data_IF_284674821552
#
_entry.id   IF_284674821552
#
_cell.length_a   1.000
_cell.length_b   1.000
_cell.length_c   1.000
_cell.angle_alpha   90.00
_cell.angle_beta   90.00
_cell.angle_gamma   90.00
#
_symmetry.space_group_name_H-M   'P 1'
#
loop_
_entity.id
_entity.type
_entity.pdbx_description
1 polymer ?
#
# COMPACT_ATOMS: atom_id res chain seq x y z
N UNK A 1 -9.90 12.40 -32.76
CA UNK A 1 -9.49 13.11 -31.17
C UNK A 1 -9.74 11.73 -30.95
N UNK A 2 -10.74 10.84 -30.53
CA UNK A 2 -10.84 9.50 -29.82
C UNK A 2 -9.86 8.02 -29.59
N UNK A 3 -9.60 8.35 -31.03
CA UNK A 3 -8.73 7.04 -31.57
C UNK A 3 -6.92 7.30 -31.34
N UNK A 4 -6.67 8.67 -31.08
CA UNK A 4 -5.22 9.42 -30.87
C UNK A 4 -5.23 8.90 -29.56
N UNK A 5 -5.99 9.59 -28.47
CA UNK A 5 -6.32 9.21 -26.81
C UNK A 5 -6.17 7.41 -26.98
N UNK A 6 -6.47 6.88 -27.32
CA UNK A 6 -6.88 5.67 -26.96
C UNK A 6 -5.32 4.76 -27.63
N UNK A 7 -4.97 5.26 -28.67
CA UNK A 7 -3.88 4.51 -28.90
C UNK A 7 -2.38 5.43 -28.34
N UNK A 8 -2.35 6.65 -28.29
CA UNK A 8 -1.63 7.03 -27.16
C UNK A 8 -1.49 6.43 -25.43
N UNK A 9 -2.84 6.25 -25.39
CA UNK A 9 -2.95 5.11 -23.56
C UNK A 9 -2.30 3.77 -23.99
N UNK A 10 -2.38 3.33 -25.20
CA UNK A 10 -2.32 1.75 -25.29
C UNK A 10 -0.69 2.00 -25.36
N UNK A 11 0.19 2.59 -26.21
CA UNK A 11 1.26 3.12 -26.35
C UNK A 11 2.25 3.11 -25.32
N UNK A 12 1.58 4.47 -24.16
CA UNK A 12 2.17 4.62 -23.01
C UNK A 12 2.25 3.22 -22.09
N UNK A 13 1.01 2.71 -21.80
CA UNK A 13 0.73 1.32 -20.98
C UNK A 13 1.62 0.20 -21.54
N UNK A 14 1.83 0.12 -22.95
CA UNK A 14 2.78 -0.65 -23.53
C UNK A 14 4.01 -0.49 -23.34
N UNK A 15 4.71 0.53 -23.43
CA UNK A 15 6.03 1.17 -22.68
C UNK A 15 6.20 0.87 -21.13
N UNK A 16 5.08 0.88 -20.67
CA UNK A 16 5.35 1.02 -19.12
C UNK A 16 5.43 -0.12 -18.21
N UNK A 17 4.78 -1.14 -19.00
CA UNK A 17 4.87 -2.22 -18.69
C UNK A 17 5.86 -2.93 -18.99
N UNK A 18 6.53 -2.85 -20.48
CA UNK A 18 7.99 -3.56 -21.10
C UNK A 18 9.23 -2.42 -20.05
N UNK A 19 8.81 -1.83 -19.75
CA UNK A 19 10.29 -1.10 -18.83
C UNK A 19 10.11 -1.62 -17.66
N UNK A 20 8.99 -2.01 -16.88
CA UNK A 20 8.88 -2.49 -15.73
C UNK A 20 9.26 -4.23 -15.73
N UNK A 21 8.76 -4.40 -16.61
CA UNK A 21 9.01 -6.21 -16.78
C UNK A 21 10.66 -6.29 -17.66
N UNK A 22 11.25 -5.43 -18.17
CA UNK A 22 12.21 -5.58 -17.94
C UNK A 22 13.31 -5.30 -17.35
N UNK A 23 12.70 -4.42 -16.19
CA UNK A 23 13.41 -4.01 -15.21
C UNK A 23 13.95 -5.07 -14.15
N UNK A 24 12.95 -5.59 -13.69
CA UNK A 24 12.31 -6.61 -12.96
C UNK A 24 13.23 -8.31 -13.40
N UNK A 25 13.47 -8.27 -15.03
CA UNK A 25 14.23 -9.41 -15.67
C UNK A 25 15.76 -9.13 -15.30
N UNK A 26 16.05 -7.89 -15.52
CA UNK A 26 17.64 -7.26 -15.46
C UNK A 26 17.93 -7.75 -13.94
N UNK A 27 17.28 -7.44 -12.80
CA UNK A 27 17.45 -7.55 -11.71
C UNK A 27 17.37 -9.23 -10.94
N UNK A 28 16.43 -10.33 -11.40
CA UNK A 28 17.09 -11.13 -11.03
C UNK A 28 17.89 -12.14 -12.14
N UNK A 29 18.54 -11.38 -13.30
CA UNK A 29 19.27 -11.92 -14.10
C UNK A 29 20.49 -11.64 -13.48
N UNK A 30 20.63 -10.26 -12.37
CA UNK A 30 21.68 -9.94 -11.55
C UNK A 30 21.91 -11.29 -10.09
N UNK A 31 20.85 -11.47 -9.70
CA UNK A 31 20.36 -12.07 -8.66
C UNK A 31 21.02 -13.77 -9.10
N UNK A 32 20.43 -14.29 -10.08
CA UNK A 32 20.90 -15.33 -10.49
C UNK A 32 22.16 -15.33 -10.78
N UNK A 33 23.11 -14.94 -11.73
CA UNK A 33 24.41 -14.57 -12.28
C UNK A 33 25.16 -14.56 -10.55
N UNK A 34 24.92 -13.79 -9.35
CA UNK A 34 25.66 -13.49 -8.21
C UNK A 34 25.79 -15.02 -7.27
N UNK A 35 24.91 -15.60 -7.57
CA UNK A 35 24.57 -17.24 -6.96
C UNK A 35 25.07 -18.21 -7.62
N UNK A 36 25.39 -17.86 -9.18
CA UNK A 36 26.11 -18.64 -9.82
C UNK A 36 27.90 -18.39 -9.74
N UNK A 37 28.37 -17.37 -9.22
CA UNK A 37 29.58 -16.99 -9.14
C UNK A 37 30.45 -17.47 -7.57
N UNK A 38 28.72 -17.80 -6.56
CA UNK A 38 29.10 -18.60 -5.25
C UNK A 38 29.40 -17.73 -4.47
N UNK A 39 29.89 -16.43 -4.71
CA UNK A 39 30.06 -15.51 -3.86
C UNK A 39 29.43 -14.47 -3.44
N UNK A 40 29.04 -14.60 -1.94
CA UNK A 40 28.33 -13.44 -0.94
C UNK A 40 29.57 -12.12 -1.29
N UNK A 41 28.67 -10.93 -1.65
CA UNK A 41 29.40 -9.78 -1.55
C UNK A 41 30.38 -9.59 -0.85
N UNK A 42 31.27 -8.92 -1.27
CA UNK A 42 32.48 -8.53 0.09
C UNK A 42 32.01 -7.87 1.05
N UNK A 43 30.96 -7.10 1.25
CA UNK A 43 30.23 -6.28 2.27
C UNK A 43 29.96 -7.31 3.20
N UNK A 44 29.31 -8.13 2.86
CA UNK A 44 28.61 -9.36 3.68
C UNK A 44 29.07 -10.30 3.90
N UNK A 45 30.44 -11.05 3.66
CA UNK A 45 31.68 -11.46 3.64
C UNK A 45 31.78 -11.69 5.54
N UNK A 46 31.19 -12.76 6.85
CA UNK A 46 31.53 -12.96 7.95
C UNK A 46 30.48 -12.26 8.57
N UNK A 47 29.25 -11.55 7.64
CA UNK A 47 28.13 -11.50 8.31
C UNK A 47 26.87 -11.92 8.44
N UNK A 48 26.66 -12.33 6.88
CA UNK A 48 25.75 -13.09 6.70
C UNK A 48 26.28 -14.91 6.59
N UNK A 49 25.50 -15.49 6.42
CA UNK A 49 26.07 -17.21 6.15
C UNK A 49 25.61 -17.28 5.52
N UNK A 50 26.28 -18.48 4.56
CA UNK A 50 25.71 -18.90 3.48
C UNK A 50 24.79 -19.61 2.93
N UNK A 51 23.96 -20.15 4.01
CA UNK A 51 22.49 -20.78 4.03
C UNK A 51 21.59 -19.35 3.80
N UNK A 52 22.12 -18.50 4.93
CA UNK A 52 21.03 -16.98 5.28
C UNK A 52 20.92 -15.87 3.37
N UNK A 53 22.43 -16.16 3.27
CA UNK A 53 22.51 -15.91 1.26
C UNK A 53 21.53 -16.42 0.43
N UNK A 54 21.63 -17.94 0.45
CA UNK A 54 20.79 -18.35 -0.38
C UNK A 54 19.90 -18.73 -0.16
N UNK A 55 18.76 -18.24 0.97
CA UNK A 55 17.40 -18.54 1.63
C UNK A 55 17.03 -16.97 1.16
N UNK A 56 17.76 -15.92 1.13
CA UNK A 56 17.69 -14.20 0.24
C UNK A 56 17.45 -14.74 -1.07
N UNK A 57 18.33 -15.02 -1.57
CA UNK A 57 18.27 -15.49 -3.26
C UNK A 57 17.13 -16.38 -3.66
N UNK A 58 16.95 -16.71 -3.05
CA UNK A 58 15.71 -17.70 -3.28
C UNK A 58 14.16 -16.90 -3.33
N UNK A 59 14.32 -16.36 -2.07
CA UNK A 59 13.48 -15.43 -1.77
C UNK A 59 12.95 -13.83 -2.76
N UNK A 60 14.35 -13.49 -3.12
CA UNK A 60 14.18 -12.38 -4.25
C UNK A 60 13.77 -13.02 -5.87
N UNK A 61 14.22 -14.20 -6.01
CA UNK A 61 13.81 -14.93 -7.28
C UNK A 61 12.29 -15.31 -7.52
N UNK A 62 11.93 -15.93 -6.28
CA UNK A 62 10.61 -16.42 -6.26
C UNK A 62 9.53 -15.14 -6.49
N UNK A 63 9.70 -13.85 -5.57
CA UNK A 63 8.99 -12.76 -5.29
C UNK A 63 8.92 -12.22 -6.93
N UNK A 64 10.60 -12.27 -7.84
CA UNK A 64 10.41 -11.59 -8.99
C UNK A 64 9.95 -12.48 -9.90
N UNK A 65 9.53 -13.32 -9.83
CA UNK A 65 8.52 -14.18 -10.47
C UNK A 65 7.35 -13.81 -10.49
N UNK A 66 6.76 -13.81 -9.05
CA UNK A 66 5.55 -13.55 -9.15
C UNK A 66 5.15 -11.95 -9.49
N UNK A 67 5.75 -11.02 -8.61
CA UNK A 67 5.90 -9.79 -9.40
C UNK A 67 5.70 -9.74 -10.76
N UNK A 68 6.06 -9.97 -11.79
CA UNK A 68 5.91 -10.17 -13.20
C UNK A 68 4.74 -11.01 -13.68
N UNK A 69 3.95 -12.47 -12.68
CA UNK A 69 3.06 -12.85 -13.22
C UNK A 69 2.05 -11.71 -12.64
N UNK A 70 1.85 -11.58 -11.33
CA UNK A 70 0.78 -10.23 -11.11
C UNK A 70 0.55 -8.91 -11.81
N UNK A 71 1.89 -8.52 -12.36
CA UNK A 71 1.95 -7.52 -13.46
C UNK A 71 1.11 -7.75 -14.81
N UNK A 72 1.54 -8.80 -15.38
CA UNK A 72 1.19 -9.28 -16.53
C UNK A 72 -0.80 -9.22 -15.92
N UNK A 73 -1.19 -10.30 -15.15
CA UNK A 73 -2.28 -10.55 -14.75
C UNK A 73 -3.10 -9.07 -14.49
N UNK A 74 -2.36 -8.36 -14.20
CA UNK A 74 -2.95 -7.04 -13.38
C UNK A 74 -3.16 -5.82 -15.00
N UNK A 75 -2.17 -6.60 -15.51
CA UNK A 75 -2.65 -4.99 -16.88
C UNK A 75 -3.74 -6.18 -17.91
N UNK A 76 -3.87 -7.02 -17.73
CA UNK A 76 -4.99 -7.82 -18.44
C UNK A 76 -5.49 -7.38 -18.09
N UNK A 77 -6.30 -7.03 -16.21
CA UNK A 77 -7.81 -7.12 -16.00
C UNK A 77 -7.64 -5.56 -15.80
N UNK A 78 -6.78 -4.85 -15.70
CA UNK A 78 -6.92 -3.25 -16.28
C UNK A 78 -7.64 -2.93 -17.87
N UNK A 79 -7.06 -3.66 -18.47
CA UNK A 79 -7.47 -3.58 -19.99
C UNK A 79 -8.81 -4.14 -19.75
N UNK A 80 -8.99 -5.19 -19.75
CA UNK A 80 -10.63 -5.76 -19.73
C UNK A 80 -11.24 -4.99 -18.54
N UNK A 81 -11.13 -4.16 -18.09
CA UNK A 81 -12.25 -2.92 -17.24
C UNK A 81 -12.37 -1.78 -17.97
N UNK A 82 -11.33 -1.43 -18.88
CA UNK A 82 -11.06 0.01 -19.57
C UNK A 82 -11.85 -0.37 -21.03
N UNK A 83 -11.24 -1.77 -21.39
CA UNK A 83 -12.20 -1.95 -22.98
C UNK A 83 -13.49 -3.19 -23.06
N UNK A 84 -13.62 -4.07 -22.42
CA UNK A 84 -14.48 -5.27 -21.92
C UNK A 84 -15.97 -4.83 -21.48
N UNK A 85 -15.94 -3.09 -21.55
CA UNK A 85 -17.68 -3.30 -21.40
C UNK A 85 -18.02 -2.79 -20.24
N UNK A 86 -17.36 -2.87 -19.05
CA UNK A 86 -17.68 -3.17 -17.65
C UNK A 86 -18.08 -1.76 -17.19
N UNK A 87 -16.80 -0.32 -18.09
CA UNK A 87 -17.54 0.96 -17.44
C UNK A 87 -18.88 1.21 -18.02
N UNK A 88 -19.38 1.25 -19.36
CA UNK A 88 -20.29 1.28 -20.14
C UNK A 88 -21.62 0.70 -19.20
N UNK A 89 -21.43 -0.89 -18.30
CA UNK A 89 -22.33 -1.35 -17.71
C UNK A 89 -22.66 -0.77 -16.04
N UNK A 90 -21.79 -0.45 -15.52
CA UNK A 90 -22.06 0.29 -14.50
C UNK A 90 -22.38 2.09 -14.58
N UNK A 91 -21.92 2.65 -15.93
CA UNK A 91 -22.92 3.86 -15.92
C UNK A 91 -24.39 3.59 -16.42
N UNK A 92 -24.59 2.34 -17.16
CA UNK A 92 -26.44 1.93 -17.33
C UNK A 92 -26.79 1.32 -16.03
N UNK A 93 -25.68 0.77 -15.38
CA UNK A 93 -26.50 0.25 -13.90
C UNK A 93 -27.14 1.34 -13.09
N UNK A 94 -25.74 2.38 -13.11
CA UNK A 94 -26.14 3.77 -11.93
C UNK A 94 -26.76 4.44 -12.37
N UNK A 95 -27.56 4.43 -13.70
CA UNK A 95 -28.52 5.52 -14.05
C UNK A 95 -30.07 4.77 -13.75
N UNK A 96 -29.92 3.62 -14.04
CA UNK A 96 -31.13 2.42 -13.62
C UNK A 96 -31.98 3.19 -12.46
N UNK A 97 -31.12 3.07 -11.59
CA UNK A 97 -31.22 3.30 -9.62
C UNK A 97 -31.36 4.80 -9.62
N UNK A 98 -31.29 5.56 -10.58
CA UNK A 98 -31.53 7.02 -10.44
C UNK A 98 -32.92 7.64 -9.78
N UNK A 99 -34.21 6.87 -10.12
CA UNK A 99 -35.39 6.93 -9.70
C UNK A 99 -35.69 6.35 -8.25
N UNK A 100 -34.62 5.56 -7.60
CA UNK A 100 -34.47 5.34 -6.13
C UNK A 100 -33.96 6.14 -5.36
N UNK A 101 -32.66 6.97 -5.80
CA UNK A 101 -32.00 7.70 -4.89
C UNK A 101 -31.99 9.53 -5.17
N UNK A 102 -32.03 10.41 -4.49
CA UNK A 102 -32.31 11.47 -4.53
C UNK A 102 -31.19 12.31 -5.27
N UNK A 103 -31.60 12.72 -5.87
CA UNK A 103 -30.83 13.58 -6.97
C UNK A 103 -29.07 14.59 -6.56
N UNK A 104 -29.84 15.17 -5.12
CA UNK A 104 -29.04 15.44 -4.35
C UNK A 104 -28.46 15.26 -3.89
N UNK A 105 -27.83 13.76 -3.89
CA UNK A 105 -27.25 13.60 -3.10
C UNK A 105 -25.34 12.81 -4.19
N UNK A 106 -25.91 13.99 -5.33
CA UNK A 106 -24.57 12.93 -6.34
C UNK A 106 -24.72 11.09 -6.83
N UNK A 107 -25.53 10.53 -5.99
CA UNK A 107 -25.24 9.50 -5.52
C UNK A 107 -24.86 8.36 -6.56
N UNK A 108 -25.32 8.57 -7.79
CA UNK A 108 -25.15 7.94 -9.11
C UNK A 108 -23.57 7.81 -9.04
N UNK A 109 -23.06 9.11 -9.39
CA UNK A 109 -21.17 9.40 -9.77
C UNK A 109 -20.70 8.05 -8.29
N UNK A 110 -20.91 8.74 -6.84
CA UNK A 110 -20.71 8.04 -6.20
C UNK A 110 -20.37 6.02 -6.04
N UNK A 111 -22.08 5.77 -6.54
CA UNK A 111 -22.08 4.60 -6.86
C UNK A 111 -21.08 3.94 -7.86
N UNK A 112 -20.84 5.16 -9.00
CA UNK A 112 -20.25 4.52 -9.89
C UNK A 112 -18.84 4.36 -9.58
N UNK A 113 -18.30 5.36 -9.10
CA UNK A 113 -16.63 5.01 -8.51
C UNK A 113 -16.28 4.07 -7.94
N UNK A 114 -18.03 3.78 -6.89
CA UNK A 114 -17.18 2.65 -5.74
C UNK A 114 -17.51 1.37 -6.11
N UNK A 115 -18.15 0.83 -7.77
CA UNK A 115 -18.16 -0.04 -8.27
C UNK A 115 -17.50 -0.93 -9.02
N UNK A 116 -16.80 0.61 -9.46
CA UNK A 116 -15.42 0.42 -9.79
C UNK A 116 -14.68 0.39 -9.50
N UNK A 117 -13.82 1.04 -8.16
CA UNK A 117 -12.94 0.44 -7.16
C UNK A 117 -13.37 -0.80 -6.42
N UNK A 118 -14.31 -1.54 -6.49
CA UNK A 118 -14.96 -2.79 -6.20
C UNK A 118 -14.94 -3.76 -7.25
N UNK A 119 -14.28 -3.29 -7.75
CA UNK A 119 -14.18 -4.39 -9.19
C UNK A 119 -12.94 -4.76 -9.30
N UNK A 120 -11.71 -3.71 -9.25
CA UNK A 120 -10.36 -3.94 -9.00
C UNK A 120 -10.37 -4.40 -7.96
N UNK A 121 -10.75 -3.59 -6.36
CA UNK A 121 -10.80 -4.52 -5.28
C UNK A 121 -10.58 -6.55 -5.29
N UNK A 122 -12.06 -6.59 -6.25
CA UNK A 122 -12.12 -8.22 -6.40
C UNK A 122 -11.10 -8.80 -7.24
N UNK A 123 -10.69 -8.36 -8.08
CA UNK A 123 -9.87 -8.26 -9.16
C UNK A 123 -7.89 -8.97 -8.58
N UNK A 124 -8.09 -8.41 -7.74
CA UNK A 124 -6.66 -7.95 -7.28
C UNK A 124 -6.60 -9.18 -5.94
N UNK A 125 -8.05 -9.89 -5.16
CA UNK A 125 -7.78 -10.82 -4.59
C UNK A 125 -6.50 -11.97 -5.01
N UNK A 126 -7.06 -12.73 -5.83
CA UNK A 126 -5.73 -13.66 -6.22
C UNK A 126 -4.47 -13.70 -6.31
N UNK A 127 -3.90 -11.97 -6.32
CA UNK A 127 -2.85 -12.07 -6.29
C UNK A 127 -2.25 -11.61 -5.08
N UNK A 128 -3.25 -10.94 -4.24
CA UNK A 128 -3.00 -10.75 -2.30
C UNK A 128 -3.22 -11.85 -1.86
N UNK A 129 -3.92 -13.02 -2.34
CA UNK A 129 -3.66 -14.35 -1.78
C UNK A 129 -2.76 -15.12 -1.75
N UNK A 130 -2.19 -15.16 -2.64
CA UNK A 130 -1.18 -15.92 -3.28
C UNK A 130 0.53 -15.27 -2.90
N UNK A 131 0.24 -13.94 -2.54
CA UNK A 131 1.29 -13.18 -1.47
C UNK A 131 1.44 -13.91 -0.46
N UNK A 132 0.75 -13.43 0.29
CA UNK A 132 0.45 -13.96 1.64
C UNK A 132 0.54 -14.99 2.11
N UNK A 133 -0.49 -15.69 1.54
CA UNK A 133 -0.42 -17.64 1.64
C UNK A 133 0.18 -18.62 1.03
N UNK A 134 0.59 -18.25 -0.05
CA UNK A 134 1.43 -19.11 -0.68
C UNK A 134 3.28 -18.49 -0.69
N UNK A 135 3.87 -17.24 -1.28
CA UNK A 135 4.75 -16.66 -1.35
C UNK A 135 5.27 -16.39 0.27
N UNK A 136 4.47 -15.68 0.98
CA UNK A 136 5.41 -15.18 1.91
C UNK A 136 5.32 -16.34 3.35
N UNK A 137 4.52 -17.39 2.87
CA UNK A 137 4.14 -18.30 4.20
C UNK A 137 5.42 -19.57 3.30
N UNK A 138 5.73 -19.65 2.29
CA UNK A 138 6.94 -20.33 2.01
C UNK A 138 8.20 -20.01 2.41
N UNK A 139 8.46 -19.05 2.69
CA UNK A 139 9.72 -18.22 3.41
C UNK A 139 9.60 -18.34 4.81
N UNK A 140 8.50 -18.45 5.52
CA UNK A 140 8.66 -18.38 7.04
C UNK A 140 7.89 -16.79 7.36
N UNK A 141 7.76 -16.26 6.67
CA UNK A 141 7.38 -14.54 7.02
C UNK A 141 6.09 -14.62 6.86
N UNK A 142 4.56 -14.83 6.84
CA UNK A 142 3.80 -14.55 6.95
C UNK A 142 3.21 -15.60 8.28
N UNK A 143 1.87 -14.58 9.42
CA UNK A 143 2.18 -14.71 10.36
C UNK A 143 0.16 -14.78 10.58
N UNK A 144 -0.02 -14.18 9.31
CA UNK A 144 -1.79 -13.61 8.97
C UNK A 144 -2.36 -15.19 9.16
N UNK A 145 -3.37 -15.04 9.98
CA UNK A 145 -4.52 -16.28 9.33
C UNK A 145 -5.63 -15.84 8.47
N UNK A 146 -6.12 -16.69 7.77
CA UNK A 146 -7.53 -16.51 6.98
C UNK A 146 -8.42 -15.26 7.74
N UNK A 147 -9.11 -15.41 8.75
CA UNK A 147 -9.56 -14.97 9.14
C UNK A 147 -9.05 -13.84 9.31
N UNK A 148 -8.20 -13.29 10.08
CA UNK A 148 -7.48 -11.89 10.07
C UNK A 148 -7.53 -10.98 8.63
N UNK A 149 -7.07 -11.86 7.53
CA UNK A 149 -6.90 -11.04 6.15
C UNK A 149 -8.26 -10.66 6.11
N UNK A 150 -9.28 -11.88 5.82
CA UNK A 150 -10.82 -11.53 5.65
C UNK A 150 -11.43 -10.36 6.39
N UNK A 151 -11.25 -10.46 7.77
CA UNK A 151 -11.57 -9.43 8.91
C UNK A 151 -10.63 -8.18 8.12
N UNK A 152 -9.36 -8.09 7.69
CA UNK A 152 -9.39 -6.56 8.09
C UNK A 152 -9.22 -5.89 6.55
N UNK A 153 -9.67 -7.31 5.45
CA UNK A 153 -10.27 -6.64 3.80
C UNK A 153 -11.26 -6.05 3.83
N UNK A 154 -12.62 -7.09 4.78
CA UNK A 154 -13.87 -5.75 5.30
C UNK A 154 -13.76 -4.90 5.93
N UNK A 155 -13.03 -4.31 6.92
CA UNK A 155 -12.54 -3.48 8.15
C UNK A 155 -11.85 -2.46 7.26
N UNK A 156 -11.02 -2.57 5.75
CA UNK A 156 -10.71 -1.32 4.94
C UNK A 156 -11.62 -1.06 4.44
N UNK A 157 -12.60 -1.98 3.61
CA UNK A 157 -13.68 -1.68 2.60
C UNK A 157 -15.20 -0.73 3.40
N UNK A 158 -14.91 -0.94 4.63
CA UNK A 158 -15.94 -0.31 5.50
C UNK A 158 -15.49 1.04 5.90
N UNK A 159 -13.93 1.22 5.90
CA UNK A 159 -13.61 2.22 6.68
C UNK A 159 -13.38 3.24 5.16
N UNK A 160 -13.56 2.31 3.60
CA UNK A 160 -12.69 3.16 2.83
C UNK A 160 -14.50 3.48 2.21
N UNK A 161 -15.35 3.42 2.58
CA UNK A 161 -16.90 3.87 2.36
C UNK A 161 -16.96 5.40 3.32
N UNK A 162 -16.99 4.85 4.87
CA UNK A 162 -17.14 6.23 5.74
C UNK A 162 -15.94 6.99 4.82
N UNK A 163 -15.05 7.49 4.38
CA UNK A 163 -14.17 8.15 4.29
C UNK A 163 -14.26 8.54 2.80
N UNK A 164 -14.36 7.61 1.54
CA UNK A 164 -14.73 7.50 0.67
C UNK A 164 -15.67 8.49 -0.11
N UNK A 165 -17.03 8.34 0.25
CA UNK A 165 -17.94 9.02 0.26
C UNK A 165 -18.43 9.71 0.41
N UNK A 166 -17.76 10.90 1.98
CA UNK A 166 -18.19 12.09 1.71
C UNK A 166 -16.51 12.67 0.81
N UNK A 167 -15.67 12.31 0.65
CA UNK A 167 -14.58 12.99 -0.36
C UNK A 167 -15.20 13.04 -1.60
N UNK A 168 -15.89 11.71 -2.12
CA UNK A 168 -16.07 11.82 -3.34
C UNK A 168 -17.65 12.67 -3.58
N UNK A 169 -18.41 13.09 -2.54
CA UNK A 169 -19.53 14.01 -2.53
C UNK A 169 -18.98 14.92 -2.87
N UNK A 170 -17.99 15.95 -1.91
CA UNK A 170 -17.03 16.92 -1.92
C UNK A 170 -16.91 17.59 -3.10
N UNK A 171 -15.68 16.54 -3.96
CA UNK A 171 -15.04 16.90 -5.43
C UNK A 171 -16.38 16.62 -6.09
N UNK A 172 -17.33 15.54 -6.17
CA UNK A 172 -18.27 15.83 -7.21
C UNK A 172 -19.30 17.31 -7.16
N UNK A 173 -19.70 17.50 -5.64
CA UNK A 173 -20.50 18.60 -5.73
C UNK A 173 -19.37 19.92 -6.10
N UNK A 174 -17.87 20.17 -6.12
CA UNK A 174 -17.14 21.42 -6.40
C UNK A 174 -17.19 21.16 -8.17
N UNK A 175 -17.13 20.22 -8.71
CA UNK A 175 -17.24 20.00 -10.20
C UNK A 175 -18.18 20.83 -10.99
N UNK A 176 -19.62 20.47 -10.40
CA UNK A 176 -20.50 20.84 -10.67
C UNK A 176 -21.20 22.56 -10.27
N UNK A 177 -20.84 22.38 -8.94
CA UNK A 177 -21.63 23.87 -8.26
C UNK A 177 -20.05 25.22 -8.34
N UNK A 178 -19.42 24.65 -9.16
CA UNK A 178 -18.25 25.92 -8.61
C UNK A 178 -17.51 26.68 -10.08
N UNK A 179 -18.20 26.37 -11.09
CA UNK A 179 -18.53 26.83 -12.68
C UNK A 179 -16.96 26.61 -13.06
N UNK A 180 -16.20 27.46 -14.11
CA UNK A 180 -15.02 27.09 -15.11
C UNK A 180 -14.19 27.23 -14.03
N UNK A 181 -13.89 27.10 -12.71
CA UNK A 181 -12.73 27.34 -12.09
C UNK A 181 -12.98 26.02 -10.99
N UNK A 182 -13.73 25.02 -10.96
CA UNK A 182 -14.19 23.93 -10.35
C UNK A 182 -13.31 23.26 -9.91
N UNK A 183 -11.89 23.29 -10.89
CA UNK A 183 -10.87 22.11 -10.47
C UNK A 183 -9.73 23.13 -9.81
N UNK A 184 -9.58 24.47 -9.85
CA UNK A 184 -9.26 24.64 -8.53
C UNK A 184 -9.46 24.66 -7.08
N UNK A 185 -10.97 24.73 -6.75
CA UNK A 185 -11.70 25.02 -5.76
C UNK A 185 -11.66 23.05 -5.26
N UNK A 186 -11.34 22.30 -6.52
CA UNK A 186 -11.25 20.71 -6.24
C UNK A 186 -9.79 20.19 -5.92
N UNK A 187 -8.98 21.35 -6.18
CA UNK A 187 -7.15 20.91 -5.89
C UNK A 187 -7.27 21.63 -4.40
N UNK A 188 -7.83 22.31 -4.23
CA UNK A 188 -7.89 23.20 -2.61
C UNK A 188 -8.16 22.24 -1.18
N UNK A 189 -9.19 21.67 -1.65
CA UNK A 189 -10.20 20.56 -1.23
C UNK A 189 -9.59 19.21 -0.88
N UNK A 190 -8.81 18.69 -2.49
CA UNK A 190 -8.16 17.89 -2.04
C UNK A 190 -6.88 17.61 -1.24
N UNK A 191 -6.20 19.21 -1.29
CA UNK A 191 -4.99 19.45 -0.75
C UNK A 191 -5.02 19.11 0.94
N UNK A 192 -6.48 20.15 1.57
CA UNK A 192 -6.87 20.40 2.62
C UNK A 192 -7.16 19.20 3.23
N UNK A 193 -7.99 17.76 2.25
CA UNK A 193 -8.46 16.56 2.99
C UNK A 193 -7.03 15.82 3.03
N UNK A 194 -6.38 16.11 1.90
CA UNK A 194 -5.03 14.80 2.68
C UNK A 194 -4.10 15.56 3.61
N UNK A 195 -4.04 16.60 3.73
CA UNK A 195 -3.06 17.55 5.19
C UNK A 195 -4.12 16.68 6.24
N UNK A 196 -5.15 16.79 6.32
CA UNK A 196 -6.38 16.40 7.04
C UNK A 196 -6.09 14.67 7.32
N UNK A 197 -5.76 13.76 6.55
CA UNK A 197 -5.49 12.44 6.64
C UNK A 197 -4.30 11.94 6.80
N UNK A 198 -3.34 12.79 6.97
CA UNK A 198 -1.65 12.94 7.14
C UNK A 198 -1.77 12.74 9.29
N UNK A 199 -2.70 13.67 9.22
CA UNK A 199 -3.49 14.02 10.85
C UNK A 199 -3.96 12.91 11.34
N UNK A 200 -5.01 12.25 11.05
CA UNK A 200 -6.03 11.66 11.14
C UNK A 200 -5.88 10.12 10.93
N UNK A 201 -4.86 9.85 10.06
CA UNK A 201 -4.62 8.61 10.07
C UNK A 201 -3.60 6.88 10.95
N UNK A 202 -2.94 8.06 11.37
CA UNK A 202 -2.37 7.39 12.61
C UNK A 202 -3.04 7.19 13.50
N UNK A 203 -3.96 8.33 14.01
CA UNK A 203 -4.86 8.49 15.27
C UNK A 203 -5.60 7.70 15.30
N UNK A 204 -5.96 7.70 14.13
CA UNK A 204 -7.94 7.25 13.97
C UNK A 204 -7.96 6.10 13.53
N UNK A 205 -7.51 6.24 11.84
CA UNK A 205 -7.87 4.38 11.05
C UNK A 205 -6.35 4.07 11.51
N UNK A 206 -5.46 4.06 11.42
CA UNK A 206 -3.89 2.86 11.67
C UNK A 206 -4.44 2.04 13.20
N UNK A 207 -5.20 2.82 14.37
CA UNK A 207 -5.80 1.97 15.21
C UNK A 207 -6.52 0.49 15.58
N UNK A 208 -7.67 1.29 14.11
CA UNK A 208 -8.52 -0.13 13.78
C UNK A 208 -8.24 -1.36 13.31
N UNK A 209 -6.60 -1.47 12.90
CA UNK A 209 -5.81 -2.29 12.27
C UNK A 209 -5.06 -2.85 13.29
N UNK A 210 -4.20 -1.97 14.07
CA UNK A 210 -2.66 -2.87 14.88
C UNK A 210 -3.06 -2.07 15.89
N UNK A 211 -2.51 -2.86 16.93
CA UNK A 211 -2.76 -2.30 18.06
C UNK A 211 -1.19 -1.10 18.11
N UNK A 212 -1.39 -0.09 19.52
CA UNK A 212 -0.35 0.56 19.33
C UNK A 212 -0.04 0.86 20.80
N UNK A 213 0.92 0.46 21.13
CA UNK A 213 1.21 0.36 22.73
C UNK A 213 2.78 1.81 22.73
N UNK A 214 2.63 2.34 24.46
CA UNK A 214 4.04 2.63 24.53
C UNK A 214 5.12 2.12 24.41
N UNK A 215 6.33 2.39 24.03
CA UNK A 215 7.69 2.19 24.22
C UNK A 215 7.85 1.72 25.42
N UNK A 216 8.25 0.61 25.85
CA UNK A 216 8.52 -0.05 27.15
C UNK A 216 9.85 0.89 27.91
N UNK A 217 9.88 1.31 28.90
CA UNK A 217 11.22 2.06 29.51
C UNK A 217 12.42 1.15 29.53
N UNK A 218 13.66 1.67 29.34
CA UNK A 218 14.92 1.09 29.13
C UNK A 218 15.67 1.85 27.56
N UNK A 219 17.13 0.90 28.03
CA UNK A 219 17.89 1.57 27.07
C UNK A 219 17.54 1.92 25.68
N UNK A 220 16.59 1.29 25.37
CA UNK A 220 16.02 1.59 23.55
C UNK A 220 15.22 2.91 23.72
N UNK A 221 14.64 3.19 24.57
CA UNK A 221 13.62 4.21 24.75
C UNK A 221 14.88 5.71 25.44
N UNK A 222 15.71 5.42 26.04
CA UNK A 222 16.94 6.23 26.27
C UNK A 222 17.53 6.87 25.42
N UNK A 223 18.24 5.94 24.53
CA UNK A 223 18.96 6.37 23.01
C UNK A 223 18.05 6.63 21.86
N UNK A 224 16.81 6.46 21.79
CA UNK A 224 15.83 7.50 20.53
C UNK A 224 15.97 8.48 21.26
N UNK A 225 15.22 9.08 22.26
CA UNK A 225 15.10 10.00 23.14
C UNK A 225 16.33 11.13 23.38
N UNK A 226 17.63 10.50 23.47
CA UNK A 226 19.09 11.26 23.31
C UNK A 226 18.59 11.42 21.46
N UNK A 227 18.65 10.58 21.02
CA UNK A 227 19.06 10.91 19.60
C UNK A 227 18.00 12.34 18.82
N UNK A 228 16.68 11.64 19.01
CA UNK A 228 15.99 12.80 19.03
C UNK A 228 15.97 14.36 19.62
N UNK A 229 16.67 14.39 20.78
CA UNK A 229 17.16 15.77 21.34
C UNK A 229 17.71 16.69 20.74
N UNK A 230 19.34 15.53 20.18
CA UNK A 230 20.81 16.11 19.15
C UNK A 230 20.25 16.64 17.99
N UNK A 231 18.97 15.45 17.32
CA UNK A 231 18.55 16.33 15.87
C UNK A 231 17.25 17.28 15.83
N UNK A 232 16.78 18.07 16.86
CA UNK A 232 15.96 18.50 16.85
C UNK A 232 14.57 18.14 16.70
N UNK A 233 14.58 16.96 16.13
CA UNK A 233 13.26 16.52 16.39
C UNK A 233 12.16 16.39 17.60
N UNK A 234 11.22 16.68 17.04
CA UNK A 234 9.95 16.45 18.46
C UNK A 234 8.77 15.72 17.91
N UNK A 235 8.53 14.63 18.64
CA UNK A 235 7.72 13.68 18.59
C UNK A 235 7.14 13.86 19.79
N UNK A 236 5.64 13.40 19.76
CA UNK A 236 4.66 13.33 20.96
C UNK A 236 4.87 11.87 21.53
N UNK A 237 5.90 10.99 21.10
CA UNK A 237 5.92 10.07 21.62
C UNK A 237 6.38 8.71 20.60
N UNK A 238 6.73 7.80 21.33
CA UNK A 238 7.43 6.26 20.83
C UNK A 238 6.33 5.30 21.19
N UNK A 239 5.82 4.63 20.23
CA UNK A 239 5.00 3.56 20.09
C UNK A 239 5.82 2.09 19.32
N UNK A 240 5.39 1.14 19.99
CA UNK A 240 5.22 -0.13 19.18
C UNK A 240 3.99 -0.27 18.98
N UNK A 241 4.03 -1.25 17.79
CA UNK A 241 2.92 -1.65 16.54
C UNK A 241 2.98 -3.33 16.66
N UNK A 242 2.17 -3.95 16.89
CA UNK A 242 1.81 -5.09 16.99
C UNK A 242 1.98 -5.87 15.25
N UNK A 243 3.49 -5.60 14.68
CA UNK A 243 3.75 -6.16 13.08
C UNK A 243 3.60 -7.85 12.88
N UNK A 244 4.04 -8.39 14.27
CA UNK A 244 4.29 -9.46 14.47
C UNK A 244 2.95 -10.52 13.88
N UNK A 245 1.84 -9.84 14.31
CA UNK A 245 0.51 -10.94 13.69
C UNK A 245 0.18 -10.52 12.78
N UNK A 246 0.99 -9.73 11.15
CA UNK A 246 1.12 -10.02 10.14
C UNK A 246 1.77 -10.72 9.65
N UNK A 247 3.62 -10.89 9.68
CA UNK A 247 4.69 -11.03 9.24
C UNK A 247 5.69 -10.54 10.43
N UNK A 248 7.06 -11.22 10.54
CA UNK A 248 8.19 -11.37 10.90
C UNK A 248 8.72 -10.27 10.11
N UNK A 249 8.70 -9.83 9.45
CA UNK A 249 9.26 -8.50 8.93
C UNK A 249 9.36 -7.34 9.89
N UNK A 250 10.27 -6.88 10.12
CA UNK A 250 10.68 -5.89 10.86
C UNK A 250 10.64 -4.32 10.34
N UNK A 251 10.14 -3.25 10.93
CA UNK A 251 9.95 -2.02 10.19
C UNK A 251 10.12 -0.76 10.85
N UNK A 252 9.93 0.30 11.11
CA UNK A 252 10.17 1.47 11.69
C UNK A 252 9.73 2.61 11.05
N UNK A 253 8.88 3.84 11.19
CA UNK A 253 8.35 4.79 10.19
C UNK A 253 8.11 5.72 11.55
N UNK A 254 8.12 7.15 10.63
CA UNK A 254 7.27 8.53 11.46
C UNK A 254 6.37 8.87 10.65
N UNK A 255 5.45 9.08 11.53
CA UNK A 255 4.04 9.28 11.22
C UNK A 255 3.31 10.66 11.81
N UNK A 256 2.64 11.78 11.07
CA UNK A 256 2.15 12.84 11.65
C UNK A 256 2.65 14.18 11.23
N UNK A 257 1.99 14.99 11.85
CA UNK A 257 2.39 16.80 10.93
C UNK A 257 2.88 17.53 12.41
N UNK A 258 4.31 18.01 12.29
CA UNK A 258 4.83 19.18 13.34
C UNK A 258 4.71 18.51 14.58
N UNK A 259 4.69 18.77 15.82
CA UNK A 259 4.65 18.31 16.86
C UNK A 259 3.91 17.60 17.33
N UNK A 260 2.93 16.99 16.84
CA UNK A 260 1.83 15.33 17.12
C UNK A 260 2.76 13.98 16.35
N UNK A 261 3.71 14.17 15.89
CA UNK A 261 4.53 12.99 14.94
C UNK A 261 4.50 12.02 16.06
N UNK A 262 4.71 10.52 15.52
CA UNK A 262 4.62 9.58 16.64
C UNK A 262 5.86 9.09 15.58
N UNK A 263 6.93 8.08 16.96
CA UNK A 263 7.53 7.30 16.41
C UNK A 263 7.01 6.04 16.48
N UNK A 264 7.28 5.02 15.23
CA UNK A 264 6.28 3.46 15.27
C UNK A 264 7.23 2.79 15.00
N UNK A 265 7.82 1.89 16.22
CA UNK A 265 8.90 0.81 15.77
C UNK A 265 7.79 -0.45 15.82
N UNK A 266 8.45 -1.67 14.77
CA UNK A 266 7.56 -2.90 15.06
C UNK A 266 7.96 -3.70 15.59
N UNK A 267 7.20 -4.56 16.80
CA UNK A 267 7.53 -5.20 17.71
C UNK A 267 8.55 -6.03 17.43
N UNK A 268 8.41 -7.08 16.15
CA UNK A 268 9.60 -7.76 15.30
C UNK A 268 10.79 -6.90 15.56
N UNK A 269 11.08 -5.70 14.84
CA UNK A 269 12.02 -4.95 14.98
C UNK A 269 12.42 -4.54 16.54
N UNK A 270 11.83 -4.24 17.33
CA UNK A 270 12.18 -3.76 18.74
C UNK A 270 12.69 -5.30 19.58
N UNK A 271 12.24 -6.69 19.13
CA UNK A 271 12.97 -7.74 19.51
C UNK A 271 13.93 -8.08 19.41
N UNK A 272 14.60 -7.99 17.52
CA UNK A 272 15.75 -8.38 17.14
C UNK A 272 17.09 -7.05 17.78
N UNK A 273 16.58 -5.96 17.99
CA UNK A 273 17.26 -4.89 18.55
C UNK A 273 17.86 -4.83 20.20
N UNK A 274 16.78 -5.78 20.68
CA UNK A 274 17.40 -6.25 21.88
C UNK A 274 18.28 -7.15 22.34
N UNK A 275 18.20 -8.07 21.13
CA UNK A 275 19.03 -9.33 20.81
C UNK A 275 20.50 -8.95 20.73
N UNK A 276 20.87 -7.65 20.20
CA UNK A 276 22.12 -6.90 20.13
C UNK A 276 22.49 -6.38 18.87
N UNK A 277 21.76 -6.30 18.19
CA UNK A 277 22.07 -5.22 16.64
C UNK A 277 21.45 -4.02 16.72
N UNK A 278 22.39 -3.45 17.07
CA UNK A 278 21.73 -2.03 17.52
C UNK A 278 20.98 -0.93 16.19
N UNK A 279 20.40 -0.15 16.70
CA UNK A 279 19.82 1.59 15.93
C UNK A 279 21.49 1.88 14.85
N UNK A 280 21.08 1.38 13.80
CA UNK A 280 22.40 2.15 12.80
C UNK A 280 21.65 3.74 12.19
#
# INVERSE_FOLDING_TARGET
MEQIVIVSFLAFFALEFLVEFVLNEINMGYVRESRAGGNIPDLFQGRVSQEEYDKSVDYTLAKGRFERWAQVYGSLMTLFILFGGLLPYFDRLTRGLEGLLPAVFKAQGILFCFSVALTFSLLSLPTGLYSTFALEERFGFNRTTVKLYLLDKLKGFLVSLVIGIPFLFGVLYLMEESGPYWWLWAFLFILAYEILMVILYPTLIAPLFNKFEPLKEGELRERILTLVGKTGFQTSGIYTMDGSRRSTHSNAYFTGLGRIKRIVLFDTLVEQMTAGQGLA
#
